data_IF_500600439520
#
_entry.id   IF_500600439520
#
_cell.length_a   1.000
_cell.length_b   1.000
_cell.length_c   1.000
_cell.angle_alpha   90.00
_cell.angle_beta   90.00
_cell.angle_gamma   90.00
#
_symmetry.space_group_name_H-M   'P 1'
#
loop_
_entity.id
_entity.type
_entity.pdbx_description
1 polymer ?
#
# COMPACT_ATOMS: atom_id res chain seq x y z
N UNK A 1 -20.37 4.25 -63.08
CA UNK A 1 -20.11 5.31 -62.15
C UNK A 1 -21.21 4.12 -61.00
N UNK A 2 -20.46 3.68 -60.03
CA UNK A 2 -18.99 4.19 -59.60
C UNK A 2 -18.98 2.42 -58.30
N UNK A 3 -17.93 2.06 -58.66
CA UNK A 3 -17.38 0.89 -57.85
C UNK A 3 -16.92 2.17 -56.09
N UNK A 4 -17.31 1.91 -55.01
CA UNK A 4 -17.18 1.66 -53.98
C UNK A 4 -16.26 0.99 -53.12
N UNK A 5 -14.82 0.84 -53.58
CA UNK A 5 -14.00 0.07 -53.14
C UNK A 5 -13.96 0.51 -51.49
N UNK A 6 -14.55 -0.44 -50.41
CA UNK A 6 -14.23 -0.28 -49.12
C UNK A 6 -13.26 -1.12 -48.85
N UNK A 7 -12.11 -0.69 -49.06
CA UNK A 7 -10.50 -0.64 -48.48
C UNK A 7 -11.01 -1.41 -47.12
N UNK A 8 -11.24 -2.69 -46.77
CA UNK A 8 -11.33 -3.36 -45.43
C UNK A 8 -9.36 -2.83 -44.86
N UNK A 9 -8.91 -1.49 -44.35
CA UNK A 9 -8.18 -1.76 -43.58
C UNK A 9 -8.07 -3.06 -42.94
N UNK A 10 -7.25 -3.82 -43.05
CA UNK A 10 -7.16 -4.77 -42.09
C UNK A 10 -5.58 -4.37 -41.26
N UNK A 11 -6.14 -3.79 -40.01
CA UNK A 11 -5.29 -3.61 -39.26
C UNK A 11 -4.43 -4.63 -38.95
N UNK A 12 -3.31 -4.98 -39.26
CA UNK A 12 -2.17 -5.74 -39.40
C UNK A 12 -2.04 -6.10 -37.62
N UNK A 13 -2.60 -6.66 -37.04
CA UNK A 13 -2.17 -6.81 -35.30
C UNK A 13 -0.78 -7.24 -35.38
N UNK A 14 -0.22 -5.85 -35.07
CA UNK A 14 1.03 -6.26 -34.44
C UNK A 14 0.93 -5.43 -33.09
N UNK A 15 -0.13 -6.45 -32.43
CA UNK A 15 0.35 -6.93 -30.99
C UNK A 15 1.99 -6.60 -30.38
N UNK A 16 2.29 -5.54 -30.32
CA UNK A 16 3.03 -5.20 -29.61
C UNK A 16 3.29 -6.34 -28.28
N UNK A 17 4.43 -6.92 -28.28
CA UNK A 17 4.53 -8.15 -26.89
C UNK A 17 4.97 -6.97 -25.58
N UNK A 18 4.42 -7.10 -24.28
CA UNK A 18 4.65 -6.42 -23.16
C UNK A 18 5.44 -7.10 -22.14
N UNK A 19 6.36 -6.96 -21.84
CA UNK A 19 7.16 -7.01 -20.25
C UNK A 19 6.70 -6.21 -19.15
N UNK A 20 6.97 -6.57 -18.15
CA UNK A 20 6.52 -6.07 -16.28
C UNK A 20 8.40 -6.05 -16.12
N UNK A 21 8.76 -4.52 -15.66
CA UNK A 21 9.68 -4.78 -14.94
C UNK A 21 9.54 -4.62 -13.46
N UNK A 22 10.07 -5.57 -12.67
CA UNK A 22 9.39 -5.87 -11.09
C UNK A 22 9.14 -7.32 -11.23
N UNK A 23 9.26 -7.93 -9.95
CA UNK A 23 8.74 -9.03 -9.62
C UNK A 23 8.00 -9.35 -8.31
N UNK A 24 7.57 -7.71 -7.87
CA UNK A 24 6.98 -7.94 -6.33
C UNK A 24 5.90 -7.50 -6.68
N UNK A 25 4.66 -6.84 -5.54
CA UNK A 25 3.91 -6.62 -5.18
C UNK A 25 3.30 -5.87 -6.66
N UNK A 26 3.80 -5.01 -7.05
CA UNK A 26 3.68 -3.80 -7.48
C UNK A 26 3.14 -4.33 -8.84
N UNK A 27 4.46 -5.45 -9.30
CA UNK A 27 4.10 -5.91 -10.62
C UNK A 27 3.52 -7.12 -10.79
N UNK A 28 3.42 -7.69 -10.13
CA UNK A 28 2.03 -8.61 -9.60
C UNK A 28 0.59 -8.14 -9.95
N UNK A 29 0.70 -6.86 -8.72
CA UNK A 29 -0.81 -6.28 -9.42
C UNK A 29 -0.89 -5.44 -10.57
N UNK A 30 -0.33 -4.99 -10.86
CA UNK A 30 -0.04 -4.76 -12.46
C UNK A 30 -0.42 -5.60 -13.68
N UNK A 31 -0.08 -7.08 -13.70
CA UNK A 31 -0.22 -8.17 -14.35
C UNK A 31 -1.86 -8.57 -13.84
N UNK A 32 -1.55 -8.65 -12.74
CA UNK A 32 -3.20 -9.05 -12.55
C UNK A 32 -4.40 -8.24 -13.49
N UNK A 33 -4.23 -6.52 -12.66
CA UNK A 33 -5.21 -5.85 -13.80
C UNK A 33 -5.13 -5.89 -15.08
N UNK A 34 -3.80 -5.98 -15.88
CA UNK A 34 -3.76 -6.09 -17.01
C UNK A 34 -4.28 -7.06 -17.79
N UNK A 35 -4.01 -8.21 -16.79
CA UNK A 35 -4.59 -9.73 -17.39
C UNK A 35 -5.97 -9.96 -17.40
N UNK A 36 -6.97 -9.22 -16.51
CA UNK A 36 -8.27 -9.07 -16.10
C UNK A 36 -8.65 -8.19 -16.69
N UNK A 37 -8.59 -6.83 -17.14
CA UNK A 37 -8.87 -5.76 -17.65
C UNK A 37 -8.81 -6.19 -19.05
N UNK A 38 -7.76 -6.73 -19.84
CA UNK A 38 -7.32 -6.58 -21.38
C UNK A 38 -6.70 -7.68 -21.68
N UNK A 39 -7.23 -9.23 -21.68
CA UNK A 39 -6.77 -10.28 -21.97
C UNK A 39 -5.55 -10.44 -23.01
N UNK A 40 -5.93 -9.83 -23.91
CA UNK A 40 -5.70 -9.73 -25.32
C UNK A 40 -4.28 -9.03 -25.30
N UNK A 41 -3.68 -8.36 -24.44
CA UNK A 41 -2.47 -8.34 -24.25
C UNK A 41 -1.65 -8.94 -23.39
N UNK A 42 -1.31 -9.63 -24.38
CA UNK A 42 -0.09 -11.07 -23.59
C UNK A 42 1.18 -10.36 -22.67
N UNK A 43 1.39 -10.66 -21.89
CA UNK A 43 2.67 -10.55 -20.88
C UNK A 43 3.41 -11.48 -21.27
N UNK A 44 4.71 -11.03 -21.62
CA UNK A 44 5.39 -12.41 -21.74
C UNK A 44 6.37 -13.02 -20.70
N UNK A 45 6.80 -11.70 -19.73
CA UNK A 45 7.96 -12.01 -19.02
C UNK A 45 7.93 -11.00 -17.69
N UNK A 46 8.09 -11.36 -16.49
CA UNK A 46 8.60 -10.40 -15.66
C UNK A 46 10.30 -10.03 -15.68
N UNK A 47 10.88 -9.04 -15.94
CA UNK A 47 12.26 -8.36 -15.92
C UNK A 47 12.85 -7.93 -14.22
N UNK A 48 14.01 -7.97 -13.73
CA UNK A 48 14.50 -7.96 -12.70
C UNK A 48 15.89 -7.55 -13.33
N UNK A 49 16.89 -6.84 -12.59
CA UNK A 49 18.06 -6.06 -12.90
C UNK A 49 19.00 -7.56 -12.56
N UNK A 50 18.61 -8.43 -11.24
CA UNK A 50 19.30 -9.15 -10.73
C UNK A 50 18.01 -10.08 -9.88
N UNK A 51 18.20 -11.39 -10.32
CA UNK A 51 17.24 -12.76 -9.91
C UNK A 51 17.04 -12.05 -8.23
N UNK A 52 18.05 -12.04 -7.60
CA UNK A 52 18.03 -11.99 -5.81
C UNK A 52 17.41 -12.88 -5.19
N UNK A 53 16.26 -12.32 -4.03
CA UNK A 53 15.33 -13.14 -3.43
C UNK A 53 13.99 -13.26 -4.62
N UNK A 54 14.07 -13.23 -5.94
CA UNK A 54 12.85 -12.95 -6.58
C UNK A 54 12.34 -14.21 -7.15
N UNK A 55 11.45 -14.89 -6.68
CA UNK A 55 11.02 -16.06 -7.59
C UNK A 55 11.19 -16.39 -9.09
N UNK A 56 11.24 -17.55 -9.23
CA UNK A 56 11.94 -18.14 -10.91
C UNK A 56 10.21 -17.47 -11.81
N UNK A 57 8.98 -17.89 -10.69
CA UNK A 57 7.95 -17.67 -11.07
C UNK A 57 6.72 -16.24 -10.37
N UNK A 58 6.41 -15.37 -11.26
CA UNK A 58 5.56 -14.70 -10.81
C UNK A 58 4.05 -14.96 -11.79
N UNK A 59 2.95 -14.73 -10.58
CA UNK A 59 1.21 -15.62 -11.61
C UNK A 59 2.20 -16.57 -12.66
N UNK A 60 2.67 -17.56 -12.76
CA UNK A 60 2.89 -18.56 -13.68
C UNK A 60 4.27 -18.16 -14.70
N UNK A 61 4.18 -16.39 -14.78
CA UNK A 61 5.08 -15.88 -15.86
C UNK A 61 6.32 -16.22 -15.48
N UNK A 62 7.49 -16.40 -16.09
CA UNK A 62 8.78 -16.33 -15.41
C UNK A 62 9.54 -15.02 -15.32
N UNK A 63 10.29 -15.39 -14.47
CA UNK A 63 11.12 -13.65 -14.08
C UNK A 63 12.44 -14.12 -14.57
N UNK A 64 13.15 -13.16 -15.61
CA UNK A 64 14.04 -12.99 -15.97
C UNK A 64 15.06 -11.64 -15.75
N UNK A 65 16.50 -12.24 -15.96
CA UNK A 65 17.04 -11.09 -15.51
C UNK A 65 17.45 -9.84 -17.06
N UNK A 66 17.35 -8.62 -16.58
CA UNK A 66 17.51 -7.82 -18.17
C UNK A 66 18.82 -8.00 -18.81
N UNK A 67 19.74 -8.49 -18.13
CA UNK A 67 21.06 -8.95 -19.01
C UNK A 67 21.19 -9.95 -20.06
N UNK A 68 20.57 -11.02 -19.42
CA UNK A 68 20.33 -12.50 -20.22
C UNK A 68 19.25 -12.16 -21.45
N UNK A 69 17.99 -11.63 -20.90
CA UNK A 69 16.81 -11.73 -21.73
C UNK A 69 17.24 -10.81 -22.84
N UNK A 70 17.67 -9.43 -22.65
CA UNK A 70 18.52 -8.29 -23.75
C UNK A 70 19.17 -8.68 -24.58
N UNK A 71 19.97 -9.87 -24.22
CA UNK A 71 21.11 -10.64 -24.85
C UNK A 71 20.61 -11.51 -25.72
N UNK A 72 19.36 -12.13 -25.50
CA UNK A 72 18.42 -12.71 -26.51
C UNK A 72 17.62 -12.40 -27.64
N UNK A 73 17.47 -10.84 -27.37
CA UNK A 73 16.83 -10.36 -28.74
C UNK A 73 17.47 -10.00 -29.96
N UNK A 74 17.28 -10.18 -30.65
CA UNK A 74 17.36 -9.17 -32.28
C UNK A 74 16.74 -7.71 -32.07
N UNK A 75 17.58 -6.83 -32.71
CA UNK A 75 17.23 -5.22 -32.86
C UNK A 75 15.56 -4.65 -33.04
N UNK A 76 15.30 -5.76 -33.89
CA UNK A 76 13.92 -5.78 -34.01
C UNK A 76 12.78 -6.20 -33.49
N UNK A 77 13.40 -7.22 -32.17
CA UNK A 77 12.65 -7.33 -31.35
C UNK A 77 12.67 -6.67 -30.16
N UNK A 78 13.81 -5.82 -29.66
CA UNK A 78 13.58 -4.72 -29.13
C UNK A 78 12.89 -3.59 -29.19
N UNK A 79 12.84 -3.13 -30.34
CA UNK A 79 12.01 -1.84 -31.12
C UNK A 79 10.20 -2.07 -30.89
N UNK A 80 9.98 -3.95 -30.38
CA UNK A 80 8.43 -4.14 -30.51
C UNK A 80 8.20 -4.55 -29.27
N UNK A 81 8.84 -4.33 -28.16
CA UNK A 81 8.89 -5.02 -27.05
C UNK A 81 8.32 -3.22 -26.21
N UNK A 82 7.42 -3.34 -25.41
CA UNK A 82 6.71 -2.16 -24.47
C UNK A 82 7.31 -3.07 -23.06
N UNK A 83 7.77 -2.13 -22.63
CA UNK A 83 8.05 -2.24 -20.92
C UNK A 83 7.62 -1.62 -19.98
N UNK A 84 6.37 -1.93 -19.26
CA UNK A 84 5.63 -1.46 -17.72
C UNK A 84 6.78 -1.21 -16.80
N UNK A 85 7.11 -0.44 -16.19
CA UNK A 85 7.90 -0.38 -15.16
C UNK A 85 7.30 -0.43 -13.79
N UNK A 86 7.27 -1.08 -13.34
CA UNK A 86 6.41 -1.52 -12.29
C UNK A 86 6.65 -1.82 -10.82
N UNK A 87 7.29 -0.64 -10.23
CA UNK A 87 8.52 -1.16 -9.11
C UNK A 87 8.50 0.45 -8.26
N UNK A 88 8.90 0.75 -7.24
CA UNK A 88 8.91 2.06 -6.42
C UNK A 88 9.66 2.80 -7.20
N UNK A 89 9.00 4.02 -7.09
CA UNK A 89 9.16 5.44 -8.34
C UNK A 89 10.54 5.94 -8.12
N UNK A 90 10.79 5.52 -6.99
CA UNK A 90 12.42 6.20 -6.68
C UNK A 90 13.59 5.60 -7.20
N UNK A 91 14.09 4.11 -7.52
CA UNK A 91 14.42 3.39 -8.33
C UNK A 91 13.95 3.44 -10.01
N UNK A 92 13.03 3.83 -10.79
CA UNK A 92 12.59 3.92 -11.81
C UNK A 92 13.25 4.51 -12.91
N UNK A 93 14.34 5.96 -12.64
CA UNK A 93 14.93 6.31 -13.09
C UNK A 93 16.49 5.19 -13.62
N UNK A 94 16.70 4.42 -12.59
CA UNK A 94 18.05 3.59 -12.42
C UNK A 94 17.73 2.71 -13.35
N UNK A 95 16.55 2.26 -13.57
CA UNK A 95 15.77 1.02 -14.74
C UNK A 95 15.80 2.13 -15.78
N UNK A 96 15.37 3.26 -15.98
CA UNK A 96 15.29 3.49 -17.41
C UNK A 96 16.69 2.97 -18.17
N UNK A 97 17.35 3.88 -17.24
CA UNK A 97 19.38 3.88 -17.51
C UNK A 97 19.91 2.95 -17.77
N UNK A 98 19.21 1.66 -17.22
CA UNK A 98 19.33 0.36 -17.59
C UNK A 98 19.23 -0.59 -18.70
N UNK A 99 17.36 -0.04 -19.04
CA UNK A 99 16.68 -0.52 -20.22
C UNK A 99 17.52 -0.10 -21.62
N UNK A 100 17.65 1.65 -21.28
CA UNK A 100 18.39 2.07 -22.39
C UNK A 100 19.65 1.60 -22.83
N UNK A 101 20.41 1.31 -21.94
CA UNK A 101 21.64 0.79 -22.22
C UNK A 101 21.49 -0.49 -22.95
N UNK A 102 20.51 -1.56 -22.55
CA UNK A 102 20.25 -2.25 -23.73
C UNK A 102 19.64 -2.25 -24.91
N UNK A 103 19.48 -1.34 -25.12
CA UNK A 103 18.66 -0.63 -26.66
C UNK A 103 17.27 -1.22 -26.14
N UNK A 104 16.45 -1.17 -25.32
CA UNK A 104 15.26 -1.55 -24.96
C UNK A 104 14.36 -0.03 -24.68
N UNK A 105 14.05 0.60 -25.48
CA UNK A 105 13.82 2.39 -25.24
C UNK A 105 12.27 2.24 -25.40
N UNK A 106 11.54 1.46 -25.77
CA UNK A 106 9.90 1.37 -25.71
C UNK A 106 9.62 1.00 -24.28
N UNK A 107 9.98 1.69 -23.11
CA UNK A 107 9.81 1.96 -21.73
C UNK A 107 8.94 2.61 -21.25
N UNK A 108 7.81 2.75 -20.18
CA UNK A 108 7.38 3.83 -19.34
C UNK A 108 7.43 3.32 -18.16
N UNK A 109 7.03 4.38 -17.49
CA UNK A 109 6.48 4.29 -15.36
C UNK A 109 5.22 3.73 -15.34
N UNK A 110 5.01 2.79 -14.63
CA UNK A 110 3.50 2.54 -14.37
C UNK A 110 3.92 3.17 -12.63
N UNK A 111 3.48 4.97 -12.47
CA UNK A 111 3.90 5.48 -11.26
C UNK A 111 2.49 5.03 -10.10
N UNK A 112 2.54 5.47 -8.79
CA UNK A 112 1.58 4.99 -7.83
C UNK A 112 0.45 5.34 -7.95
N UNK A 113 0.25 6.37 -8.61
CA UNK A 113 -1.12 7.26 -9.50
C UNK A 113 -1.61 5.90 -10.61
N UNK A 114 -0.82 5.90 -11.40
CA UNK A 114 -1.58 5.46 -12.75
C UNK A 114 -1.51 3.17 -12.20
N UNK A 115 -0.87 3.34 -10.85
CA UNK A 115 -0.79 2.09 -10.38
C UNK A 115 -2.60 2.07 -9.97
N UNK A 116 -2.79 3.27 -9.08
CA UNK A 116 -3.95 3.23 -8.57
C UNK A 116 -4.97 3.42 -9.23
N UNK A 117 -5.16 3.62 -10.44
CA UNK A 117 -6.20 3.78 -11.57
C UNK A 117 -6.78 2.57 -11.81
N UNK A 118 -5.60 1.69 -12.29
CA UNK A 118 -5.56 0.44 -12.89
C UNK A 118 -6.25 -0.45 -11.91
N UNK A 119 -5.92 -0.64 -10.53
CA UNK A 119 -6.25 -0.97 -9.49
C UNK A 119 -7.90 -0.66 -9.22
N UNK A 120 -8.02 0.44 -9.33
CA UNK A 120 -9.31 0.91 -9.18
C UNK A 120 -10.40 0.30 -10.01
N UNK A 121 -10.23 0.55 -11.37
CA UNK A 121 -10.93 -0.67 -12.54
C UNK A 121 -10.82 -2.35 -12.52
N UNK A 122 -9.69 -2.63 -11.57
CA UNK A 122 -9.68 -4.11 -11.58
C UNK A 122 -10.56 -4.44 -10.29
N UNK A 123 -10.39 -3.68 -9.32
CA UNK A 123 -11.56 -4.00 -8.04
C UNK A 123 -12.86 -3.80 -8.68
N UNK A 124 -13.42 -2.75 -9.02
CA UNK A 124 -14.67 -2.81 -9.93
C UNK A 124 -14.77 -3.77 -10.53
N UNK A 125 -14.56 -4.53 -11.75
CA UNK A 125 -14.32 -5.87 -12.90
C UNK A 125 -14.71 -6.97 -11.64
N UNK A 126 -13.63 -7.24 -10.83
CA UNK A 126 -14.00 -8.31 -9.72
C UNK A 126 -14.71 -8.51 -8.76
N UNK A 127 -15.25 -7.21 -8.30
CA UNK A 127 -15.70 -7.23 -6.79
C UNK A 127 -14.77 -7.36 -5.32
N UNK A 128 -13.77 -6.99 -5.78
CA UNK A 128 -13.04 -7.50 -4.75
C UNK A 128 -12.94 -6.40 -3.52
N UNK A 129 -12.42 -5.27 -4.24
CA UNK A 129 -12.76 -3.85 -3.47
C UNK A 129 -13.40 -2.75 -3.57
N UNK A 130 -14.32 -2.08 -3.07
CA UNK A 130 -15.01 -1.01 -3.18
C UNK A 130 -13.84 0.61 -3.53
N UNK A 131 -13.33 0.96 -4.57
CA UNK A 131 -13.36 2.22 -4.95
C UNK A 131 -13.96 3.27 -4.30
N UNK A 132 -13.46 4.41 -3.41
CA UNK A 132 -14.05 5.11 -2.83
C UNK A 132 -14.65 6.43 -4.13
N UNK A 133 -13.91 6.63 -5.11
CA UNK A 133 -14.34 7.52 -6.24
C UNK A 133 -15.70 6.70 -6.92
N UNK A 134 -15.85 5.82 -6.96
CA UNK A 134 -16.95 4.79 -7.48
C UNK A 134 -18.43 4.98 -6.85
N UNK A 135 -18.37 6.18 -5.32
CA UNK A 135 -19.39 6.55 -4.84
C UNK A 135 -20.22 7.86 -5.16
N UNK A 136 -21.22 8.06 -5.24
CA UNK A 136 -22.37 9.00 -5.45
C UNK A 136 -21.76 10.53 -4.44
N UNK A 137 -21.06 11.62 -5.03
CA UNK A 137 -20.71 12.95 -4.76
C UNK A 137 -21.97 13.40 -4.11
N UNK A 138 -21.54 13.70 -2.48
CA UNK A 138 -22.30 13.99 -1.33
C UNK A 138 -22.44 15.50 -1.40
N UNK A 139 -23.10 16.22 -0.35
CA UNK A 139 -23.29 17.20 -0.22
C UNK A 139 -22.59 17.98 1.44
N UNK A 140 -22.70 16.62 2.46
CA UNK A 140 -21.83 16.86 3.38
C UNK A 140 -20.38 16.83 3.76
N UNK A 141 -19.64 17.71 3.87
CA UNK A 141 -17.77 17.67 3.80
C UNK A 141 -17.68 17.12 4.98
N UNK A 142 -16.72 16.09 4.99
CA UNK A 142 -15.87 15.64 6.25
C UNK A 142 -14.91 16.56 6.97
N UNK A 143 -14.78 16.41 7.44
CA UNK A 143 -13.60 16.93 8.49
C UNK A 143 -12.65 15.93 8.60
N UNK A 144 -11.32 16.29 7.98
CA UNK A 144 -10.22 15.20 7.97
C UNK A 144 -8.98 15.42 8.46
N UNK A 145 -8.70 14.95 9.38
CA UNK A 145 -6.93 14.99 10.22
C UNK A 145 -6.59 13.67 10.11
N UNK A 146 -5.42 14.02 8.62
CA UNK A 146 -4.77 12.72 8.21
C UNK A 146 -3.34 13.39 9.07
N UNK A 147 -2.71 12.22 9.72
CA UNK A 147 -1.58 12.73 10.62
C UNK A 147 -0.41 11.89 9.85
N UNK A 148 0.32 13.00 9.28
CA UNK A 148 1.62 12.28 8.31
C UNK A 148 3.14 11.97 9.34
N UNK A 149 3.13 11.13 9.42
CA UNK A 149 4.31 10.33 10.20
C UNK A 149 5.66 10.33 10.00
N UNK A 150 6.62 11.69 10.23
CA UNK A 150 8.10 11.84 9.58
C UNK A 150 9.05 11.41 10.67
N UNK A 151 10.30 11.35 10.05
CA UNK A 151 11.25 10.77 11.08
C UNK A 151 12.71 11.92 10.79
N UNK A 152 13.11 11.87 12.01
CA UNK A 152 14.27 12.88 11.09
C UNK A 152 15.39 12.48 10.25
N UNK A 153 15.07 10.68 9.83
CA UNK A 153 16.27 10.15 9.16
C UNK A 153 15.64 10.17 7.72
N UNK A 154 14.34 10.66 7.77
CA UNK A 154 13.58 10.26 6.25
C UNK A 154 14.49 10.65 5.39
N UNK A 155 14.17 10.56 4.11
CA UNK A 155 15.09 10.81 2.90
C UNK A 155 14.22 12.21 2.27
N UNK A 156 15.60 12.89 2.11
CA UNK A 156 14.53 14.27 0.87
C UNK A 156 14.03 13.87 -0.01
N UNK A 157 12.56 14.80 -0.24
CA UNK A 157 11.77 14.30 -1.25
C UNK A 157 12.84 15.14 -2.19
N UNK A 158 12.88 14.49 -3.97
CA UNK A 158 13.11 14.75 -5.07
C UNK A 158 12.27 16.14 -5.68
N UNK A 159 11.17 16.22 -5.18
CA UNK A 159 9.76 17.47 -5.64
C UNK A 159 9.28 17.81 -4.24
N UNK A 160 9.20 18.94 -4.58
CA UNK A 160 8.36 20.16 -3.67
C UNK A 160 7.05 19.47 -3.70
N UNK A 161 6.19 18.70 -2.86
CA UNK A 161 4.75 18.15 -2.53
C UNK A 161 3.58 19.37 -1.67
N UNK A 162 3.39 20.48 -2.14
CA UNK A 162 2.08 20.86 -1.49
C UNK A 162 1.22 19.80 -0.98
N UNK A 163 1.01 19.96 0.45
CA UNK A 163 0.74 18.91 1.46
C UNK A 163 -1.36 19.90 1.42
N UNK A 164 -2.13 19.03 1.21
CA UNK A 164 -3.29 19.25 1.57
C UNK A 164 -3.12 20.06 3.00
N UNK A 165 -4.47 20.97 3.35
CA UNK A 165 -4.91 21.33 4.37
C UNK A 165 -5.11 20.41 5.50
N UNK A 166 -5.39 19.77 5.36
CA UNK A 166 -5.96 18.29 6.59
C UNK A 166 -4.61 17.03 6.71
N UNK A 167 -3.70 17.29 5.84
CA UNK A 167 -3.14 16.69 6.50
C UNK A 167 -1.55 17.42 7.49
N UNK A 168 -1.56 16.75 8.69
CA UNK A 168 -0.85 17.33 10.01
C UNK A 168 0.45 16.32 9.95
N UNK A 169 1.30 17.07 9.55
CA UNK A 169 3.28 16.39 9.83
C UNK A 169 2.91 16.27 11.44
N UNK A 170 3.64 14.95 11.80
CA UNK A 170 3.69 14.33 13.22
C UNK A 170 5.06 13.79 13.17
N UNK A 171 5.85 14.11 14.15
CA UNK A 171 7.06 13.54 14.49
C UNK A 171 6.94 12.57 15.14
N UNK A 172 7.79 11.23 14.60
CA UNK A 172 7.51 9.90 15.22
C UNK A 172 9.04 9.86 15.69
N UNK A 173 9.28 9.26 17.29
CA UNK A 173 10.10 8.60 18.37
C UNK A 173 10.70 9.95 18.72
N UNK A 174 10.40 11.24 18.67
CA UNK A 174 11.14 12.60 19.18
C UNK A 174 11.33 12.01 20.32
N UNK A 175 10.98 11.09 21.38
CA UNK A 175 11.98 10.74 22.24
C UNK A 175 13.01 10.49 22.63
N UNK A 176 13.46 9.81 21.37
CA UNK A 176 14.63 9.06 20.85
C UNK A 176 15.86 10.17 19.95
N UNK A 177 15.46 11.39 20.27
CA UNK A 177 16.41 12.00 19.35
C UNK A 177 15.98 14.01 19.76
N UNK A 178 16.97 14.69 19.39
CA UNK A 178 16.77 16.22 19.82
C UNK A 178 16.52 17.18 18.39
N UNK A 179 16.68 16.63 17.07
CA UNK A 179 16.07 17.01 16.45
C UNK A 179 14.66 17.34 16.03
N UNK A 180 13.77 18.48 15.45
CA UNK A 180 12.54 18.35 15.39
C UNK A 180 12.43 18.77 13.55
N UNK A 181 11.59 17.94 13.06
CA UNK A 181 11.33 17.76 11.87
C UNK A 181 9.37 17.75 11.23
N UNK A 182 9.16 18.27 12.68
CA UNK A 182 7.65 18.62 12.26
C UNK A 182 6.95 19.44 13.91
N UNK A 183 6.12 20.29 13.97
CA UNK A 183 5.48 21.36 15.22
C UNK A 183 5.11 20.19 15.88
N UNK A 184 4.61 18.63 15.53
CA UNK A 184 3.85 18.28 16.39
C UNK A 184 4.82 16.75 16.73
N UNK A 185 4.53 15.91 17.89
CA UNK A 185 6.05 15.40 17.67
C UNK A 185 4.84 14.13 18.69
N UNK A 186 5.03 12.80 18.40
CA UNK A 186 4.49 11.84 18.99
C UNK A 186 5.16 11.43 20.64
N UNK A 187 5.88 12.31 21.21
CA UNK A 187 6.37 12.46 22.95
C UNK A 187 5.56 13.26 23.20
N UNK A 188 4.62 13.64 23.76
CA UNK A 188 3.66 14.67 24.07
C UNK A 188 2.50 14.00 24.68
N UNK A 189 2.00 14.19 25.78
CA UNK A 189 0.62 13.75 26.48
C UNK A 189 0.95 12.27 26.51
N UNK A 190 -0.24 11.22 26.18
CA UNK A 190 -0.18 10.05 26.48
C UNK A 190 0.63 9.26 25.56
N UNK A 191 2.08 8.63 24.98
CA UNK A 191 1.97 7.94 24.09
C UNK A 191 3.54 6.75 24.60
N UNK A 192 4.05 6.47 23.28
CA UNK A 192 4.84 5.66 23.10
C UNK A 192 5.87 5.33 22.23
N UNK A 193 6.51 7.22 22.14
CA UNK A 193 7.43 7.63 21.57
C UNK A 193 8.41 6.90 21.95
N UNK A 194 8.96 6.95 22.97
CA UNK A 194 10.28 5.75 22.71
C UNK A 194 10.55 4.05 22.64
N UNK A 195 9.61 3.71 22.04
CA UNK A 195 9.16 2.22 21.10
C UNK A 195 9.23 2.56 19.60
N UNK A 196 9.15 3.68 18.91
CA UNK A 196 9.43 4.08 17.52
C UNK A 196 10.35 3.37 16.75
N UNK A 197 11.41 2.51 17.36
CA UNK A 197 11.91 1.84 16.47
C UNK A 197 11.71 0.64 16.03
N UNK A 198 10.64 0.22 17.47
CA UNK A 198 9.88 -1.24 17.16
C UNK A 198 8.67 -0.96 16.48
N UNK A 199 7.83 -0.04 16.51
CA UNK A 199 6.80 0.26 16.20
C UNK A 199 6.20 1.53 15.12
N UNK A 200 7.19 1.72 14.67
CA UNK A 200 7.51 2.85 13.18
C UNK A 200 6.74 3.69 13.92
N UNK A 201 5.95 4.18 12.39
CA UNK A 201 4.64 4.78 12.44
C UNK A 201 3.60 4.65 13.27
N UNK A 202 3.25 3.39 13.87
CA UNK A 202 1.96 3.43 14.88
C UNK A 202 2.32 3.71 15.99
N UNK A 203 3.55 4.34 16.26
CA UNK A 203 3.66 5.53 17.29
C UNK A 203 3.14 7.16 17.55
N UNK A 204 2.58 6.95 15.97
CA UNK A 204 1.95 8.55 15.62
C UNK A 204 0.43 7.97 15.77
N UNK A 205 0.10 6.91 15.49
CA UNK A 205 -1.39 6.23 15.43
C UNK A 205 -1.63 5.88 16.71
N UNK A 206 -1.19 5.43 17.81
CA UNK A 206 -1.01 5.54 19.28
C UNK A 206 -1.68 7.08 19.65
N UNK A 207 -0.55 7.84 19.35
CA UNK A 207 -0.90 9.15 20.15
C UNK A 207 -1.89 10.26 19.31
N UNK A 208 -2.18 9.41 18.40
CA UNK A 208 -4.08 9.85 18.06
C UNK A 208 -4.61 9.30 18.21
N UNK A 209 -5.11 8.32 18.73
CA UNK A 209 -5.82 7.40 19.73
C UNK A 209 -6.36 8.18 20.58
N UNK A 210 -4.93 8.36 21.91
CA UNK A 210 -5.19 9.19 23.14
C UNK A 210 -4.85 10.50 23.42
N UNK A 211 -4.23 11.35 22.24
CA UNK A 211 -4.87 12.90 22.57
C UNK A 211 -5.45 13.09 21.47
N UNK A 212 -5.64 12.85 20.74
CA UNK A 212 -6.56 13.52 19.77
C UNK A 212 -8.14 12.94 19.23
N UNK A 213 -8.41 11.84 19.47
CA UNK A 213 -9.58 11.21 19.73
C UNK A 213 -10.52 11.41 20.77
N UNK A 214 -9.76 12.04 22.01
CA UNK A 214 -10.43 12.18 23.16
C UNK A 214 -11.27 13.17 23.24
N UNK A 215 -10.88 14.55 22.29
CA UNK A 215 -11.43 15.73 21.94
C UNK A 215 -12.23 15.53 21.29
N UNK A 216 -13.31 16.74 21.56
CA UNK A 216 -14.49 16.82 20.41
C UNK A 216 -13.58 17.41 19.13
N UNK A 217 -14.37 16.86 17.98
CA UNK A 217 -14.62 17.98 16.98
C UNK A 217 -15.27 19.24 16.75
N UNK A 218 -14.55 20.55 16.49
CA UNK A 218 -15.05 21.65 16.93
C UNK A 218 -15.89 22.16 15.78
N UNK A 219 -15.59 21.40 14.28
CA UNK A 219 -16.69 21.78 13.22
C UNK A 219 -18.23 21.43 13.26
N UNK A 220 -18.54 20.55 14.33
CA UNK A 220 -19.98 19.63 14.24
C UNK A 220 -20.24 18.67 12.58
N UNK A 221 -19.12 19.05 11.82
CA UNK A 221 -19.14 17.81 11.07
C UNK A 221 -18.33 16.40 11.27
N UNK A 222 -18.88 15.36 10.46
CA UNK A 222 -18.36 13.87 11.10
C UNK A 222 -16.55 13.85 10.61
N UNK A 223 -16.10 13.82 11.96
CA UNK A 223 -14.64 13.87 11.66
C UNK A 223 -14.40 12.68 11.62
N UNK A 224 -12.89 12.62 10.72
CA UNK A 224 -12.30 11.60 9.89
C UNK A 224 -10.78 11.76 10.37
N UNK A 225 -10.21 10.67 11.26
CA UNK A 225 -8.60 10.42 11.60
C UNK A 225 -8.22 9.26 10.60
N UNK A 226 -6.40 10.06 10.56
CA UNK A 226 -6.06 8.98 9.52
C UNK A 226 -4.60 8.86 10.03
N UNK A 227 -3.38 7.37 9.30
CA UNK A 227 -2.21 8.02 9.74
C UNK A 227 -1.77 7.72 7.82
N UNK A 228 -0.94 8.45 7.68
CA UNK A 228 -0.26 7.99 6.49
C UNK A 228 1.48 8.31 6.58
N UNK A 229 2.24 7.81 5.80
CA UNK A 229 3.74 7.96 5.76
C UNK A 229 4.38 9.46 4.86
N UNK A 230 5.63 9.58 5.75
CA UNK A 230 6.20 10.86 4.77
C UNK A 230 6.40 10.88 3.41
N UNK A 231 6.38 9.77 2.45
CA UNK A 231 6.17 9.46 0.99
C UNK A 231 5.35 9.10 0.21
N UNK A 232 3.90 8.28 1.22
CA UNK A 232 2.77 7.58 1.16
C UNK A 232 1.51 8.34 1.64
N UNK A 233 0.68 8.76 1.06
CA UNK A 233 -0.37 10.11 0.79
C UNK A 233 -1.64 9.08 0.05
N UNK A 234 -2.60 9.29 0.49
CA UNK A 234 -3.89 8.71 0.32
C UNK A 234 -4.19 9.67 -1.00
N UNK A 235 -4.52 9.42 -2.44
CA UNK A 235 -5.09 10.28 -2.93
C UNK A 235 -6.36 10.82 -3.07
N UNK A 236 -6.90 11.97 -2.17
CA UNK A 236 -8.01 12.32 -2.21
C UNK A 236 -8.25 13.57 -2.53
N UNK A 237 -9.47 13.50 -4.00
CA UNK A 237 -9.63 14.77 -4.32
C UNK A 237 -10.81 15.36 -3.24
N UNK A 238 -11.33 17.02 -3.69
CA UNK A 238 -12.63 17.32 -2.82
C UNK A 238 -14.09 17.09 -2.70
N UNK A 239 -13.74 15.94 -4.09
CA UNK A 239 -15.00 15.35 -4.13
C UNK A 239 -15.16 13.99 -3.28
N UNK A 240 -13.98 13.48 -2.66
CA UNK A 240 -13.79 12.36 -2.10
C UNK A 240 -14.32 13.03 -0.53
N UNK A 241 -14.32 14.12 -0.36
CA UNK A 241 -14.36 14.58 1.30
C UNK A 241 -16.07 14.93 1.45
N UNK A 242 -16.67 15.00 0.23
CA UNK A 242 -18.16 14.67 -0.02
C UNK A 242 -18.76 13.25 -0.33
N UNK A 243 -18.02 12.33 -0.36
CA UNK A 243 -18.27 11.02 -0.78
C UNK A 243 -18.55 10.55 1.04
N UNK A 244 -17.71 10.64 1.72
CA UNK A 244 -17.44 9.81 3.25
C UNK A 244 -18.84 9.70 3.89
N UNK A 245 -19.20 11.12 4.23
CA UNK A 245 -20.39 11.19 5.34
C UNK A 245 -21.65 10.69 4.65
N UNK A 246 -22.50 11.37 3.41
CA UNK A 246 -23.37 10.84 2.84
C UNK A 246 -23.45 9.62 2.12
N UNK A 247 -22.39 8.98 2.36
CA UNK A 247 -22.55 7.30 1.67
C UNK A 247 -22.15 6.47 3.13
N UNK A 248 -21.84 7.06 4.17
CA UNK A 248 -21.86 6.20 5.61
C UNK A 248 -20.36 5.33 5.64
N UNK A 249 -19.80 6.14 5.06
CA UNK A 249 -18.05 5.43 4.79
C UNK A 249 -17.23 5.34 5.70
N UNK A 250 -17.40 4.24 6.42
CA UNK A 250 -16.74 3.97 8.04
C UNK A 250 -15.28 4.21 7.78
N UNK A 251 -14.08 3.84 6.46
CA UNK A 251 -12.75 3.63 6.65
C UNK A 251 -12.25 3.57 5.49
N UNK A 252 -11.61 4.69 4.82
CA UNK A 252 -10.75 4.76 3.55
C UNK A 252 -9.52 3.70 3.33
N UNK A 253 -9.08 2.93 3.20
CA UNK A 253 -8.17 2.42 3.13
C UNK A 253 -7.17 2.21 1.58
N UNK A 254 -5.72 2.01 1.32
CA UNK A 254 -5.45 2.03 0.18
C UNK A 254 -5.82 0.67 -0.63
N UNK A 255 -5.60 0.79 -1.65
CA UNK A 255 -6.12 -0.74 -2.43
C UNK A 255 -4.71 -1.69 -2.11
N UNK A 256 -5.44 -2.75 -1.51
CA UNK A 256 -4.37 -3.62 -1.23
C UNK A 256 -3.13 -4.35 -2.04
N UNK A 257 -2.10 -4.38 -1.10
CA UNK A 257 -0.70 -5.05 -1.88
C UNK A 257 -1.38 -6.99 -2.27
N UNK A 258 -1.02 -7.47 -3.49
CA UNK A 258 -1.21 -9.00 -3.64
C UNK A 258 -0.32 -9.97 -3.51
N UNK A 259 -0.44 -10.99 -2.71
CA UNK A 259 0.88 -11.83 -2.16
C UNK A 259 0.51 -12.91 -3.13
N UNK A 260 1.87 -13.81 -3.45
CA UNK A 260 1.85 -15.14 -4.02
C UNK A 260 2.97 -16.00 -2.89
N UNK A 261 2.44 -16.83 -2.83
CA UNK A 261 0.63 -17.74 -3.00
C UNK A 261 -0.48 -17.06 -2.22
N UNK A 262 -0.03 -16.53 -1.27
CA UNK A 262 -1.04 -15.81 -0.03
C UNK A 262 -0.53 -14.86 0.77
N UNK A 263 -0.90 -14.04 1.77
CA UNK A 263 -0.33 -13.26 2.37
C UNK A 263 0.38 -14.08 3.56
N UNK A 264 0.49 -15.06 3.55
CA UNK A 264 1.32 -16.04 4.55
C UNK A 264 2.88 -15.13 4.06
N UNK A 265 3.16 -14.96 2.96
CA UNK A 265 4.59 -14.89 2.28
C UNK A 265 4.82 -13.40 3.53
N UNK A 266 3.82 -12.43 3.77
CA UNK A 266 4.86 -11.16 4.34
C UNK A 266 5.62 -11.34 5.58
N UNK A 267 4.90 -12.02 6.49
CA UNK A 267 4.78 -11.91 7.80
C UNK A 267 6.60 -13.96 7.55
N UNK A 268 6.25 -14.35 6.74
CA UNK A 268 7.91 -15.42 6.19
C UNK A 268 9.24 -14.40 5.65
N UNK A 269 8.06 -13.39 5.11
CA UNK A 269 9.65 -12.32 4.50
C UNK A 269 10.33 -11.03 5.81
N UNK A 270 9.49 -10.44 6.82
CA UNK A 270 9.91 -9.93 7.59
C UNK A 270 9.69 -10.13 8.99
N UNK A 271 9.35 -11.32 9.38
CA UNK A 271 9.06 -11.98 10.53
C UNK A 271 10.00 -12.97 10.99
N UNK A 272 10.83 -13.21 12.25
CA UNK A 272 11.31 -14.55 12.57
C UNK A 272 10.23 -15.22 13.17
N UNK A 273 10.40 -16.89 12.73
CA UNK A 273 9.06 -17.79 13.43
C UNK A 273 8.72 -17.47 14.71
N UNK A 274 9.71 -17.14 15.52
CA UNK A 274 9.78 -16.74 17.35
C UNK A 274 8.59 -15.60 17.00
N UNK A 275 8.70 -14.28 16.48
CA UNK A 275 8.28 -13.42 16.75
C UNK A 275 6.52 -13.24 15.92
N UNK A 276 6.67 -14.31 15.12
CA UNK A 276 5.10 -15.27 14.29
C UNK A 276 4.52 -15.90 15.20
N UNK A 277 4.86 -16.58 16.42
CA UNK A 277 4.50 -17.65 16.92
C UNK A 277 3.75 -16.60 17.94
N UNK A 278 4.82 -15.38 18.68
CA UNK A 278 4.46 -14.31 19.78
C UNK A 278 2.88 -13.84 19.12
N UNK A 279 2.89 -13.52 18.00
CA UNK A 279 1.69 -12.95 16.99
C UNK A 279 0.21 -13.88 17.20
N UNK A 280 0.48 -15.24 16.85
CA UNK A 280 -0.87 -15.74 17.19
C UNK A 280 -1.09 -16.47 18.49
N UNK A 281 0.06 -16.52 19.83
CA UNK A 281 -0.40 -16.21 20.69
C UNK A 281 -1.28 -15.33 21.45
N UNK A 282 -0.52 -14.16 21.32
CA UNK A 282 -0.77 -12.75 21.68
C UNK A 282 -2.46 -12.79 21.05
N UNK A 283 -2.74 -12.89 19.62
CA UNK A 283 -4.01 -12.68 19.05
C UNK A 283 -5.05 -14.00 19.74
N UNK A 284 -4.72 -15.12 20.04
CA UNK A 284 -5.45 -16.41 20.71
C UNK A 284 -6.03 -16.29 22.13
N UNK A 285 -5.15 -15.53 22.60
CA UNK A 285 -5.48 -14.76 24.21
C UNK A 285 -6.12 -13.75 23.99
N UNK A 286 -6.28 -12.71 23.66
CA UNK A 286 -7.06 -11.60 23.70
C UNK A 286 -8.30 -11.40 22.80
N UNK A 287 -7.79 -12.27 21.73
CA UNK A 287 -8.53 -12.01 20.66
C UNK A 287 -9.11 -13.50 20.11
N UNK A 288 -10.08 -14.54 20.88
CA UNK A 288 -10.02 -15.33 20.32
C UNK A 288 -11.05 -16.19 19.28
N UNK A 289 -12.14 -14.91 19.01
CA UNK A 289 -13.23 -15.26 17.83
C UNK A 289 -12.36 -14.60 16.22
N UNK A 290 -11.31 -13.44 16.57
CA UNK A 290 -10.05 -13.15 15.22
C UNK A 290 -9.55 -14.23 15.15
N UNK A 291 -8.04 -14.77 15.85
CA UNK A 291 -7.89 -15.87 15.73
C UNK A 291 -8.34 -17.49 15.19
N UNK A 292 -9.62 -17.60 15.33
CA UNK A 292 -10.67 -18.50 14.50
C UNK A 292 -10.38 -18.31 13.23
N UNK A 293 -10.40 -17.06 13.34
CA UNK A 293 -10.78 -16.88 11.45
C UNK A 293 -9.03 -16.63 10.81
N UNK A 294 -7.91 -16.02 11.66
CA UNK A 294 -7.27 -15.64 11.06
C UNK A 294 -6.22 -16.59 10.03
N UNK A 295 -6.19 -17.76 10.51
CA UNK A 295 -5.75 -18.88 9.24
C UNK A 295 -6.30 -18.65 7.58
N UNK A 296 -7.36 -18.59 8.21
CA UNK A 296 -8.37 -18.76 6.59
C UNK A 296 -8.45 -16.86 5.78
N UNK A 297 -7.93 -15.88 7.06
CA UNK A 297 -7.51 -14.29 5.84
C UNK A 297 -6.26 -14.54 5.71
N UNK A 298 -5.05 -15.27 6.02
CA UNK A 298 -3.56 -15.22 6.31
C UNK A 298 -3.71 -15.91 4.36
N UNK A 299 -4.16 -17.34 3.95
CA UNK A 299 -4.40 -17.96 2.75
C UNK A 299 -4.99 -17.04 1.58
N UNK A 300 -5.64 -15.53 1.92
CA UNK A 300 -6.01 -14.60 0.77
C UNK A 300 -4.98 -14.03 0.11
N UNK A 301 -5.26 -13.17 -0.64
CA UNK A 301 -4.18 -12.72 -1.71
C UNK A 301 -3.97 -11.06 -1.20
N UNK A 302 -4.53 -10.49 -1.00
CA UNK A 302 -4.74 -9.18 -0.56
C UNK A 302 -3.85 -8.43 0.88
N UNK A 303 -3.23 -8.11 0.99
CA UNK A 303 -2.75 -7.53 2.13
C UNK A 303 -2.97 -5.90 2.45
N UNK A 304 -3.26 -4.84 3.35
CA UNK A 304 -2.87 -3.61 3.44
C UNK A 304 -2.04 -3.56 3.94
N UNK A 305 -0.93 -2.84 3.61
CA UNK A 305 0.38 -2.23 3.33
C UNK A 305 0.30 -0.97 4.41
N UNK A 306 1.47 -1.03 4.92
CA UNK A 306 1.81 0.36 5.61
C UNK A 306 1.15 0.97 7.04
N UNK A 307 0.70 0.29 7.33
CA UNK A 307 -0.97 1.02 8.57
C UNK A 307 -1.10 2.23 7.73
N UNK A 308 -1.56 2.46 6.65
CA UNK A 308 -2.44 3.43 6.25
C UNK A 308 -3.92 3.40 6.10
N UNK A 309 -4.38 4.40 6.81
CA UNK A 309 -5.74 4.75 7.06
C UNK A 309 -6.54 5.59 7.07
N UNK A 310 -7.90 6.31 6.64
CA UNK A 310 -8.27 7.12 7.21
C UNK A 310 -10.00 6.52 7.80
N UNK A 311 -10.30 6.83 8.82
CA UNK A 311 -11.26 6.14 9.55
C UNK A 311 -12.33 7.38 10.25
N UNK A 312 -13.92 6.78 10.34
CA UNK A 312 -14.32 8.23 11.19
C UNK A 312 -14.16 7.80 12.64
N UNK A 313 -14.06 8.46 13.15
CA UNK A 313 -13.45 8.75 14.97
C UNK A 313 -13.60 7.82 15.93
N UNK A 314 -14.95 7.18 15.68
CA UNK A 314 -15.10 6.01 16.60
C UNK A 314 -14.83 4.73 16.00
N UNK A 315 -14.49 4.19 14.41
CA UNK A 315 -14.18 3.40 13.95
C UNK A 315 -12.66 3.56 14.36
N UNK A 316 -11.85 4.82 13.98
CA UNK A 316 -10.34 4.35 14.55
C UNK A 316 -9.75 4.37 15.91
N UNK A 317 -11.19 4.43 16.90
CA UNK A 317 -10.65 4.46 18.15
C UNK A 317 -11.22 2.91 18.49
N UNK A 318 -11.84 2.06 18.00
CA UNK A 318 -12.16 0.80 18.33
C UNK A 318 -11.40 0.29 17.92
N UNK A 319 -10.71 0.49 16.87
CA UNK A 319 -9.50 -0.22 16.00
C UNK A 319 -8.36 -0.11 16.53
N UNK A 320 -7.65 0.99 18.02
CA UNK A 320 -6.77 1.28 18.57
C UNK A 320 -7.02 0.30 19.48
N UNK A 321 -8.07 0.30 20.01
CA UNK A 321 -8.44 -0.29 21.32
C UNK A 321 -8.15 -1.78 21.12
N UNK A 322 -8.46 -2.17 19.97
CA UNK A 322 -7.96 -3.50 19.66
C UNK A 322 -6.89 -3.97 19.32
N UNK A 323 -5.97 -3.41 18.24
CA UNK A 323 -4.62 -3.14 17.77
C UNK A 323 -3.81 -3.31 19.31
N UNK A 324 -3.52 -2.11 19.61
CA UNK A 324 -2.60 -2.24 21.17
C UNK A 324 -2.18 -2.95 21.87
N UNK A 325 -3.34 -3.40 22.62
CA UNK A 325 -3.41 -4.42 23.36
C UNK A 325 -3.11 -5.44 23.20
N UNK A 326 -2.97 -6.21 21.97
CA UNK A 326 -2.04 -6.93 21.28
C UNK A 326 -1.02 -6.95 20.87
N UNK A 327 -0.37 -6.11 20.36
CA UNK A 327 0.87 -5.46 19.94
C UNK A 327 1.87 -5.42 21.45
N UNK A 328 1.26 -4.98 22.51
CA UNK A 328 1.86 -5.21 23.62
C UNK A 328 2.33 -6.44 23.86
N UNK A 329 1.21 -7.25 24.17
CA UNK A 329 1.33 -8.54 24.37
C UNK A 329 2.21 -9.32 23.23
N UNK A 330 2.37 -8.61 22.07
CA UNK A 330 3.37 -9.59 21.19
C UNK A 330 4.29 -9.29 21.82
N UNK A 331 4.80 -8.17 21.85
CA UNK A 331 6.20 -7.32 22.94
C UNK A 331 6.49 -8.01 24.02
N UNK A 332 5.58 -8.57 24.74
CA UNK A 332 6.03 -8.94 25.98
C UNK A 332 6.36 -10.51 25.55
N UNK A 333 5.91 -11.03 24.61
CA UNK A 333 6.43 -12.69 23.93
C UNK A 333 7.73 -12.57 23.35
N UNK A 334 8.03 -11.77 23.01
CA UNK A 334 9.30 -11.34 21.35
C UNK A 334 10.74 -11.67 22.81
N UNK A 335 11.40 -12.44 21.86
CA UNK A 335 12.67 -12.58 22.56
C UNK A 335 13.59 -11.68 21.68
N UNK A 336 15.10 -11.13 22.16
CA UNK A 336 14.88 -10.47 22.77
C UNK A 336 13.92 -9.33 23.26
N UNK A 337 13.35 -8.42 24.01
CA UNK A 337 12.51 -7.77 24.14
C UNK A 337 12.09 -6.26 24.11
N UNK A 338 10.97 -5.88 23.22
CA UNK A 338 10.84 -3.94 22.82
C UNK A 338 12.45 -3.61 22.64
N UNK A 339 12.97 -2.74 23.70
CA UNK A 339 14.21 -1.90 23.69
C UNK A 339 15.31 -2.43 23.40
N UNK A 340 15.44 -3.54 23.53
CA UNK A 340 16.89 -4.40 23.56
C UNK A 340 16.75 -4.93 22.05
N UNK A 341 15.87 -4.38 21.30
CA UNK A 341 15.43 -4.66 19.43
C UNK A 341 15.72 -3.78 18.92
N UNK A 342 16.42 -3.59 17.65
CA UNK A 342 16.86 -2.59 16.96
C UNK A 342 15.96 -2.76 15.35
N UNK A 343 15.24 -3.65 15.09
CA UNK A 343 13.78 -3.60 14.17
C UNK A 343 12.82 -3.33 14.41
N UNK A 344 12.20 -3.03 13.13
CA UNK A 344 10.72 -2.62 13.30
C UNK A 344 9.85 -3.91 13.17
N UNK A 345 9.81 -5.28 13.85
CA UNK A 345 8.88 -5.97 13.54
C UNK A 345 7.82 -6.01 14.04
N UNK A 346 7.20 -5.27 15.15
CA UNK A 346 5.45 -4.39 15.71
C UNK A 346 5.50 -3.85 14.33
N UNK A 347 6.00 -2.88 13.75
CA UNK A 347 5.35 -2.02 12.63
C UNK A 347 4.79 -2.80 11.43
N UNK A 348 5.40 -4.49 11.21
CA UNK A 348 5.63 -5.60 9.94
C UNK A 348 3.71 -6.24 10.76
N UNK A 349 4.25 -6.46 12.44
CA UNK A 349 2.67 -6.72 13.14
C UNK A 349 1.45 -6.28 12.79
N UNK A 350 1.61 -4.76 12.86
CA UNK A 350 0.75 -3.70 12.41
C UNK A 350 -0.26 -4.06 11.25
N UNK A 351 0.95 -4.22 9.95
CA UNK A 351 0.26 -4.06 8.81
C UNK A 351 -0.50 -5.49 8.65
N UNK A 352 -0.20 -6.47 9.15
CA UNK A 352 -0.59 -7.88 9.17
C UNK A 352 -2.42 -8.27 9.97
N UNK A 353 -2.22 -6.92 11.37
CA UNK A 353 -3.00 -6.82 11.92
C UNK A 353 -4.65 -5.89 11.76
N UNK A 354 -4.18 -5.02 10.98
CA UNK A 354 -4.88 -3.95 10.07
C UNK A 354 -5.48 -4.86 9.55
N UNK A 355 -5.13 -5.99 8.23
CA UNK A 355 -5.45 -6.46 7.36
C UNK A 355 -6.83 -8.13 8.30
N UNK A 356 -6.32 -8.31 9.47
CA UNK A 356 -7.04 -8.74 10.26
C UNK A 356 -8.30 -8.16 10.54
N UNK A 357 -8.45 -7.47 11.43
CA UNK A 357 -8.98 -6.16 11.70
C UNK A 357 -10.53 -5.98 10.53
N UNK A 358 -10.45 -5.00 9.63
CA UNK A 358 -11.01 -4.82 8.62
C UNK A 358 -11.30 -6.33 8.02
N UNK A 359 -10.88 -7.40 7.13
CA UNK A 359 -11.58 -8.33 6.86
C UNK A 359 -12.35 -8.85 8.04
N UNK A 360 -11.75 -9.43 9.16
CA UNK A 360 -12.95 -9.65 10.17
C UNK A 360 -14.21 -8.88 10.24
N UNK A 361 -14.24 -7.61 10.31
CA UNK A 361 -15.37 -6.73 9.87
C UNK A 361 -15.61 -6.37 9.03
N UNK A 362 -15.29 -6.84 7.90
CA UNK A 362 -15.39 -6.49 6.47
C UNK A 362 -17.47 -6.05 6.18
N UNK A 363 -18.16 -6.98 7.13
CA UNK A 363 -19.17 -6.82 6.70
C UNK A 363 -20.24 -6.45 7.75
N UNK A 364 -19.89 -5.82 9.03
CA UNK A 364 -20.14 -4.53 9.96
C UNK A 364 -19.76 -2.46 9.37
N UNK A 365 -18.70 -2.81 8.66
CA UNK A 365 -17.96 -1.67 8.33
C UNK A 365 -18.36 -1.56 6.60
N UNK A 366 -18.70 0.01 6.17
CA UNK A 366 -18.42 0.19 5.04
C UNK A 366 -16.86 0.50 4.59
N UNK A 367 -16.01 -0.27 4.20
CA UNK A 367 -14.77 -0.27 3.65
C UNK A 367 -15.05 0.25 1.98
N UNK A 368 -14.18 1.21 1.93
CA UNK A 368 -13.85 1.95 0.74
C UNK A 368 -12.16 1.93 0.21
N UNK A 369 -11.52 2.51 -1.03
CA UNK A 369 -10.52 2.48 -0.92
C UNK A 369 -10.09 3.45 -2.13
N UNK A 370 -9.02 4.13 -1.90
CA UNK A 370 -8.35 4.85 -2.32
C UNK A 370 -7.10 4.19 -3.36
N UNK A 371 -6.63 5.44 -4.19
CA UNK A 371 -4.94 5.32 -4.52
C UNK A 371 -4.18 6.04 -2.98
N UNK A 372 -2.88 5.27 -3.11
CA UNK A 372 -1.78 6.16 -2.29
C UNK A 372 -0.96 6.45 -3.56
N UNK A 373 -0.41 7.53 -3.14
CA UNK A 373 0.39 8.38 -4.00
C UNK A 373 2.01 8.21 -3.32
N UNK A 374 3.11 7.61 -4.12
CA UNK A 374 4.45 7.64 -3.84
C UNK A 374 5.13 8.60 -4.47
N UNK A 375 5.85 9.27 -3.30
CA UNK A 375 6.21 10.72 -2.80
C UNK A 375 7.70 10.54 -3.44
N UNK A 376 8.30 11.04 -4.46
CA UNK A 376 10.19 10.45 -5.21
C UNK A 376 10.57 11.86 -4.47
#
# INVERSE_FOLDING_TARGET
>A
MEKCKSTCITRREYHMDLAIFGAQAIALGAYEAIHSLYPERKIRCFLVTERGNNAEYCAGIPVLELAAFSGGLSASEKKHLEILIATPEDVMPVIEDSLDACGLTCHVRLTSLRWAELMGYYCVQNRSCMPLSALPVGYHRADIHMFQARFHKDRPLASVCDLPEWVVPIQVGAALCEERVADMADCDGENISGKNVNYSELTALYWVWKNRLSVPSFSGEEAYYGLCHYRRILNLTDDDLLRLPDNEVDVVLPYPMPYEPDIEAHHHRYLKKEDWDAVLRAVLELQPEYANVFPGILKQRFLYNYNILLAGKEVLAEYCAWLFPILERVEQYSVPQGKDRKDRYIGYVGETLETLYFMYNKDRLQITHAGCRFLT
#
